data_IF_831139180393
#
_entry.id   IF_831139180393
#
_cell.length_a   1.000
_cell.length_b   1.000
_cell.length_c   1.000
_cell.angle_alpha   90.00
_cell.angle_beta   90.00
_cell.angle_gamma   90.00
#
_symmetry.space_group_name_H-M   'P 1'
#
loop_
_entity.id
_entity.type
_entity.pdbx_description
1 polymer ?
#
# COMPACT_ATOMS: atom_id res chain seq x y z
N UNK A 1 43.94 -23.74 7.10
CA UNK A 1 43.81 -22.79 5.68
C UNK A 1 43.06 -23.39 4.81
N UNK A 2 41.66 -22.28 5.15
CA UNK A 2 41.56 -21.39 4.19
C UNK A 2 40.37 -21.92 2.98
N UNK A 3 38.69 -21.16 3.67
CA UNK A 3 37.99 -20.17 2.63
C UNK A 3 37.79 -21.07 1.44
N UNK A 4 36.20 -21.15 1.23
CA UNK A 4 35.01 -20.52 0.55
C UNK A 4 34.59 -20.57 -1.06
N UNK A 5 33.24 -20.62 -0.87
CA UNK A 5 32.54 -20.03 -1.63
C UNK A 5 31.12 -20.93 -2.29
N UNK A 6 30.30 -20.57 -1.50
CA UNK A 6 28.96 -19.51 -1.76
C UNK A 6 28.55 -19.43 -3.54
N UNK A 7 27.83 -19.68 -3.69
CA UNK A 7 26.85 -19.41 -4.97
C UNK A 7 25.92 -20.15 -4.53
N UNK A 8 24.69 -18.86 -4.06
CA UNK A 8 24.17 -17.91 -4.39
C UNK A 8 22.24 -19.28 -4.34
N UNK A 9 21.74 -18.56 -3.39
CA UNK A 9 20.10 -18.57 -3.28
C UNK A 9 19.41 -17.87 -4.28
N UNK A 10 18.96 -18.53 -5.60
CA UNK A 10 17.91 -17.86 -6.26
C UNK A 10 16.94 -18.84 -6.49
N UNK A 11 16.25 -18.95 -5.49
CA UNK A 11 15.37 -19.99 -5.48
C UNK A 11 14.26 -18.76 -6.00
N UNK A 12 13.76 -19.21 -7.37
CA UNK A 12 12.87 -18.39 -8.00
C UNK A 12 11.64 -18.81 -7.13
N UNK A 13 10.88 -17.25 -7.14
CA UNK A 13 9.15 -17.25 -6.58
C UNK A 13 8.30 -18.21 -6.82
N UNK A 14 8.15 -18.46 -8.15
CA UNK A 14 7.79 -19.98 -8.79
C UNK A 14 7.68 -21.09 -7.82
N UNK A 15 8.38 -21.59 -7.18
CA UNK A 15 9.02 -22.51 -6.88
C UNK A 15 8.32 -22.76 -4.91
N UNK A 16 8.10 -21.34 -4.67
CA UNK A 16 7.55 -21.57 -3.24
C UNK A 16 6.10 -21.62 -3.01
N UNK A 17 5.88 -21.17 -4.38
CA UNK A 17 4.07 -21.28 -4.44
C UNK A 17 3.33 -22.30 -4.70
N UNK A 18 4.19 -23.61 -5.33
CA UNK A 18 4.15 -24.83 -4.79
C UNK A 18 2.63 -25.15 -5.71
N UNK A 19 2.64 -25.11 -7.30
CA UNK A 19 1.74 -25.32 -8.46
C UNK A 19 2.43 -27.18 -8.33
N UNK A 20 2.58 -27.93 -7.30
CA UNK A 20 2.45 -29.20 -7.33
C UNK A 20 0.55 -30.08 -7.14
N UNK A 21 0.44 -30.64 -8.08
CA UNK A 21 -1.01 -31.46 -7.82
C UNK A 21 -1.01 -32.32 -7.03
N UNK A 22 -0.42 -32.08 -5.79
CA UNK A 22 -0.79 -33.34 -4.67
C UNK A 22 -1.65 -32.54 -3.49
N UNK A 23 -2.55 -33.51 -3.25
CA UNK A 23 -3.63 -33.38 -2.56
C UNK A 23 -3.75 -33.25 -0.88
N UNK A 24 -2.53 -32.82 -0.39
CA UNK A 24 -1.81 -32.46 0.81
C UNK A 24 -0.93 -31.49 0.69
N UNK A 25 -1.07 -30.56 0.00
CA UNK A 25 0.00 -28.93 -0.50
C UNK A 25 -0.92 -28.03 0.10
N UNK A 26 -1.61 -28.43 0.11
CA UNK A 26 -2.98 -27.03 0.88
C UNK A 26 -2.28 -26.47 2.27
N UNK A 27 -1.93 -27.01 3.09
CA UNK A 27 -2.04 -26.35 4.43
C UNK A 27 -0.59 -25.57 4.30
N UNK A 28 0.53 -25.78 4.14
CA UNK A 28 1.49 -25.04 3.61
C UNK A 28 1.15 -24.02 2.29
N UNK A 29 0.15 -24.13 1.30
CA UNK A 29 0.12 -23.60 0.20
C UNK A 29 -0.25 -22.38 0.69
N UNK A 30 -1.96 -22.28 1.71
CA UNK A 30 -2.71 -20.85 2.07
C UNK A 30 -2.02 -20.15 2.81
N UNK A 31 -1.20 -21.03 4.22
CA UNK A 31 -0.44 -19.69 4.98
C UNK A 31 0.89 -18.46 4.17
N UNK A 32 1.34 -19.64 3.26
CA UNK A 32 2.71 -18.62 2.43
C UNK A 32 1.84 -17.65 1.72
N UNK A 33 0.79 -18.27 0.69
CA UNK A 33 0.15 -17.08 0.31
C UNK A 33 -0.77 -16.07 0.94
N UNK A 34 -1.14 -16.33 2.09
CA UNK A 34 -1.77 -14.99 2.92
C UNK A 34 -0.66 -14.31 3.58
N UNK A 35 0.80 -14.81 4.17
CA UNK A 35 1.66 -14.03 4.39
C UNK A 35 2.19 -13.22 3.20
N UNK A 36 2.40 -14.04 1.71
CA UNK A 36 2.92 -12.96 0.75
C UNK A 36 1.54 -11.67 0.93
N UNK A 37 0.81 -11.89 0.39
CA UNK A 37 -0.68 -11.06 0.30
C UNK A 37 -0.43 -9.77 1.84
N UNK A 38 -0.54 -10.59 2.88
CA UNK A 38 -0.37 -9.66 4.05
C UNK A 38 0.87 -8.83 3.93
N UNK A 39 1.77 -9.32 3.45
CA UNK A 39 3.49 -8.52 3.19
C UNK A 39 3.14 -7.41 2.07
N UNK A 40 2.73 -7.53 1.14
CA UNK A 40 2.28 -6.92 0.05
C UNK A 40 1.56 -5.68 0.82
N UNK A 41 0.40 -5.70 1.22
CA UNK A 41 -0.50 -4.70 2.10
C UNK A 41 0.29 -4.05 2.83
N UNK A 42 0.88 -4.79 3.83
CA UNK A 42 1.94 -3.89 4.37
C UNK A 42 2.58 -2.88 4.21
N UNK A 43 3.27 -3.07 3.25
CA UNK A 43 4.47 -2.11 1.93
C UNK A 43 3.56 -0.90 1.51
N UNK A 44 1.96 -1.47 1.10
CA UNK A 44 1.49 -0.58 0.34
C UNK A 44 0.78 0.55 1.58
N UNK A 45 0.65 0.47 2.55
CA UNK A 45 -0.16 0.76 3.14
C UNK A 45 0.59 1.85 4.44
N UNK A 46 1.80 1.97 4.07
CA UNK A 46 3.05 2.47 5.35
C UNK A 46 2.30 4.19 5.68
N UNK A 47 1.46 4.63 6.54
CA UNK A 47 1.27 5.52 6.65
C UNK A 47 1.91 6.81 7.97
N UNK A 48 2.67 5.80 8.32
CA UNK A 48 3.23 6.92 9.72
C UNK A 48 5.28 6.52 9.43
N UNK A 49 6.24 7.62 9.44
CA UNK A 49 7.32 6.76 9.55
C UNK A 49 8.00 5.56 10.79
N UNK A 50 7.04 6.05 11.86
CA UNK A 50 7.13 4.87 12.57
C UNK A 50 6.69 3.69 12.87
N UNK A 51 5.79 3.56 11.68
CA UNK A 51 5.02 2.27 11.77
C UNK A 51 5.85 1.08 12.05
N UNK A 52 6.66 1.37 11.52
CA UNK A 52 7.84 -0.27 11.69
C UNK A 52 8.48 -0.35 12.87
N UNK A 53 8.72 0.31 13.70
CA UNK A 53 9.30 0.63 15.28
C UNK A 53 8.03 0.09 15.94
N UNK A 54 7.12 1.07 16.02
CA UNK A 54 5.86 0.53 16.54
C UNK A 54 5.04 -0.76 17.02
N UNK A 55 5.18 -1.02 15.70
CA UNK A 55 4.49 -2.42 15.16
C UNK A 55 5.62 -3.57 15.42
N UNK A 56 6.85 -3.47 15.28
CA UNK A 56 7.60 -4.17 14.72
C UNK A 56 8.15 -5.29 13.73
N UNK A 57 7.63 -4.78 12.61
CA UNK A 57 6.99 -4.81 11.56
C UNK A 57 8.24 -4.33 10.10
N UNK A 58 9.35 -4.87 10.11
CA UNK A 58 9.81 -4.07 8.76
C UNK A 58 9.14 -3.97 7.41
N UNK A 59 8.35 -4.76 7.44
CA UNK A 59 7.34 -4.54 5.75
C UNK A 59 6.63 -3.33 5.50
N UNK A 60 6.73 -2.31 7.05
CA UNK A 60 6.22 -0.98 7.01
C UNK A 60 6.92 0.09 7.21
N UNK A 61 8.34 -0.31 6.27
CA UNK A 61 9.52 0.55 6.80
C UNK A 61 8.82 1.99 5.28
N UNK A 62 9.42 3.57 5.29
CA UNK A 62 9.32 3.60 4.36
C UNK A 62 10.11 3.77 3.02
N UNK A 63 9.74 4.16 2.11
CA UNK A 63 10.43 4.36 0.84
C UNK A 63 11.85 5.21 1.18
N UNK A 64 12.85 4.69 1.86
CA UNK A 64 13.90 6.25 1.32
C UNK A 64 15.28 6.45 0.41
N UNK A 65 14.93 5.29 -0.95
CA UNK A 65 15.83 5.39 -1.82
C UNK A 65 15.64 3.76 -2.50
N UNK A 66 16.10 3.99 -3.80
CA UNK A 66 16.15 2.39 -4.37
C UNK A 66 16.49 1.36 -3.61
N UNK A 67 17.52 1.42 -2.86
CA UNK A 67 17.84 0.45 -2.09
C UNK A 67 16.74 -0.56 -1.12
N UNK A 68 15.56 0.25 -1.05
CA UNK A 68 14.55 0.02 -0.54
C UNK A 68 13.74 -1.68 -0.49
N UNK A 69 13.65 -1.99 0.64
CA UNK A 69 13.14 -3.81 0.73
C UNK A 69 12.01 -3.70 0.38
N UNK A 70 10.84 -2.51 0.16
CA UNK A 70 9.81 -2.56 -0.50
C UNK A 70 10.10 -2.24 -2.21
N UNK A 71 10.84 -1.70 -2.73
CA UNK A 71 11.08 -1.71 -3.67
C UNK A 71 11.49 -3.17 -4.86
N UNK A 72 12.09 -3.34 -4.09
CA UNK A 72 12.69 -4.85 -4.87
C UNK A 72 11.53 -5.84 -4.33
N UNK A 73 10.49 -6.00 -3.47
CA UNK A 73 9.71 -6.92 -3.10
C UNK A 73 8.34 -6.17 -4.36
N UNK A 74 8.48 -4.93 -4.33
CA UNK A 74 7.13 -4.35 -5.63
C UNK A 74 7.24 -4.80 -6.70
N UNK A 75 8.72 -4.85 -6.92
CA UNK A 75 9.17 -5.43 -8.61
C UNK A 75 8.91 -7.06 -8.76
N UNK A 76 9.10 -7.53 -7.70
CA UNK A 76 9.37 -9.13 -7.66
C UNK A 76 7.79 -9.76 -7.52
N UNK A 77 6.85 -8.60 -7.40
CA UNK A 77 5.77 -9.41 -6.83
C UNK A 77 5.05 -8.95 -8.26
N UNK A 78 5.53 -7.77 -8.86
CA UNK A 78 5.06 -7.20 -10.18
C UNK A 78 5.20 -8.53 -11.32
N UNK A 79 6.30 -9.35 -11.40
CA UNK A 79 7.34 -9.74 -12.24
C UNK A 79 6.05 -11.28 -11.99
N UNK A 80 5.75 -11.93 -10.29
CA UNK A 80 5.17 -12.83 -10.36
C UNK A 80 3.57 -12.70 -10.23
N UNK A 81 2.97 -11.71 -10.66
CA UNK A 81 1.85 -11.30 -11.38
C UNK A 81 1.68 -11.55 -12.81
N UNK A 82 2.69 -10.91 -13.22
CA UNK A 82 2.98 -11.63 -14.70
C UNK A 82 3.04 -12.76 -15.27
N UNK A 83 3.91 -13.70 -14.47
CA UNK A 83 4.35 -14.86 -14.83
C UNK A 83 3.07 -16.00 -14.31
N UNK A 84 2.19 -14.83 -13.13
CA UNK A 84 0.47 -15.80 -13.04
C UNK A 84 -0.20 -15.77 -13.83
N UNK A 85 -0.57 -14.19 -14.77
CA UNK A 85 -1.41 -14.10 -15.55
C UNK A 85 -0.62 -15.26 -16.72
N UNK A 86 0.01 -15.29 -17.12
CA UNK A 86 1.12 -15.70 -18.39
C UNK A 86 0.21 -17.31 -18.01
N UNK A 87 0.58 -18.03 -16.89
CA UNK A 87 0.14 -19.20 -17.03
C UNK A 87 -1.48 -19.76 -16.70
N UNK A 88 -1.90 -18.51 -16.12
CA UNK A 88 -3.53 -18.77 -16.54
C UNK A 88 -4.00 -18.99 -17.71
N UNK A 89 -3.33 -17.96 -19.04
CA UNK A 89 -3.35 -18.12 -20.50
C UNK A 89 -3.20 -19.59 -21.04
N UNK A 90 -2.42 -19.68 -20.65
CA UNK A 90 -1.51 -20.89 -21.51
C UNK A 90 -2.64 -22.41 -20.79
N UNK A 91 -3.20 -21.63 -20.15
CA UNK A 91 -4.13 -22.88 -19.37
C UNK A 91 -5.40 -22.44 -20.29
N UNK A 92 -5.49 -21.90 -20.93
CA UNK A 92 -7.01 -21.36 -21.53
C UNK A 92 -7.94 -20.94 -20.57
N UNK A 93 -7.78 -20.91 -18.93
CA UNK A 93 -8.81 -20.22 -18.18
C UNK A 93 -9.12 -18.48 -18.08
N UNK A 94 -10.34 -18.65 -18.03
CA UNK A 94 -11.08 -17.26 -17.79
C UNK A 94 -10.26 -16.83 -16.44
N UNK A 95 -9.65 -15.43 -16.55
CA UNK A 95 -9.35 -14.94 -15.11
C UNK A 95 -10.73 -14.47 -15.06
N UNK A 96 -11.49 -14.84 -13.84
CA UNK A 96 -12.45 -13.93 -13.46
C UNK A 96 -11.76 -12.49 -12.22
N UNK A 97 -11.86 -11.48 -12.81
CA UNK A 97 -11.73 -10.06 -12.58
C UNK A 97 -10.32 -9.38 -13.04
N UNK A 98 -9.65 -10.12 -14.27
CA UNK A 98 -8.63 -9.38 -15.33
C UNK A 98 -8.74 -7.96 -14.52
N UNK A 99 -9.33 -7.04 -14.73
CA UNK A 99 -9.86 -5.32 -14.25
C UNK A 99 -8.67 -4.90 -13.25
N UNK A 100 -8.97 -6.60 -12.05
CA UNK A 100 -8.91 -6.04 -10.54
C UNK A 100 -6.95 -6.48 -10.48
N UNK A 101 -6.75 -7.78 -11.56
CA UNK A 101 -5.25 -7.85 -11.49
C UNK A 101 -4.09 -7.12 -12.38
N UNK A 102 -5.35 -6.59 -13.44
CA UNK A 102 -4.72 -5.23 -13.77
C UNK A 102 -3.78 -3.90 -13.25
N UNK A 103 -5.33 -3.77 -12.50
CA UNK A 103 -5.07 -2.51 -11.23
C UNK A 103 -3.53 -3.02 -10.50
N UNK A 104 -4.02 -4.16 -9.92
CA UNK A 104 -2.89 -4.90 -8.91
C UNK A 104 -1.59 -4.87 -9.03
N UNK A 105 -1.33 -4.87 -10.25
CA UNK A 105 -0.12 -5.10 -11.29
C UNK A 105 0.11 -3.14 -11.70
N UNK A 106 -0.16 -2.50 -11.59
CA UNK A 106 -0.35 -1.20 -11.99
C UNK A 106 0.08 -0.86 -10.95
N UNK A 107 -0.33 -1.27 -9.74
CA UNK A 107 -0.07 -0.64 -8.33
C UNK A 107 1.07 -1.12 -7.68
N UNK A 108 1.52 -2.08 -8.48
CA UNK A 108 2.69 -2.73 -7.63
C UNK A 108 4.17 -2.02 -8.52
N UNK A 109 4.18 -1.55 -9.70
CA UNK A 109 4.51 -1.49 -10.94
C UNK A 109 4.63 0.36 -10.46
N UNK A 110 3.80 1.09 -10.35
CA UNK A 110 3.97 2.49 -10.53
C UNK A 110 4.17 3.32 -9.38
N UNK A 111 3.47 2.77 -8.40
CA UNK A 111 3.84 2.98 -7.24
C UNK A 111 5.57 3.42 -6.49
N UNK A 112 6.36 2.34 -6.92
CA UNK A 112 8.01 2.18 -6.50
C UNK A 112 8.23 3.29 -7.37
N UNK A 113 8.04 3.56 -8.95
CA UNK A 113 8.63 3.85 -9.82
C UNK A 113 8.03 5.71 -9.38
N UNK A 114 6.94 5.89 -8.90
CA UNK A 114 6.60 7.37 -8.27
C UNK A 114 6.90 8.03 -7.07
N UNK A 115 7.60 6.95 -6.25
CA UNK A 115 8.53 6.64 -4.85
C UNK A 115 9.67 7.49 -4.95
N UNK A 116 10.48 6.60 -5.90
CA UNK A 116 11.93 7.25 -6.80
C UNK A 116 11.54 8.30 -7.67
N UNK A 117 10.48 8.71 -8.32
CA UNK A 117 11.04 9.82 -8.70
C UNK A 117 10.83 11.12 -8.35
N UNK A 118 10.38 10.78 -7.32
CA UNK A 118 9.37 12.27 -5.56
C UNK A 118 10.69 12.22 -4.98
N UNK A 119 11.71 10.95 -4.83
CA UNK A 119 13.33 10.84 -3.99
C UNK A 119 14.17 11.87 -5.15
N UNK A 120 14.65 11.51 -6.14
CA UNK A 120 15.29 11.73 -6.95
C UNK A 120 15.15 13.17 -7.80
N UNK A 121 13.89 13.44 -8.22
CA UNK A 121 13.65 14.23 -8.58
C UNK A 121 13.43 15.96 -7.96
N UNK A 122 12.37 15.08 -7.03
CA UNK A 122 11.89 16.54 -5.94
C UNK A 122 12.58 16.36 -4.36
N UNK A 123 13.41 15.54 -4.66
CA UNK A 123 14.38 15.65 -3.30
C UNK A 123 13.50 15.66 -1.60
N UNK A 124 12.77 14.45 -2.14
CA UNK A 124 12.40 14.24 -0.79
C UNK A 124 12.89 12.99 0.32
N UNK A 125 12.98 13.37 1.10
CA UNK A 125 13.71 12.54 2.22
C UNK A 125 13.38 11.06 2.51
N UNK A 126 11.57 10.99 1.80
CA UNK A 126 11.15 9.69 2.25
C UNK A 126 9.91 9.45 1.49
N UNK A 127 9.23 9.23 1.04
CA UNK A 127 8.05 8.20 0.88
C UNK A 127 6.91 7.61 1.60
N UNK A 128 5.65 7.71 2.21
CA UNK A 128 5.10 6.50 2.47
C UNK A 128 3.71 6.54 1.58
N UNK A 129 3.94 4.80 1.57
CA UNK A 129 3.09 4.61 -0.05
C UNK A 129 1.40 4.61 0.54
N UNK A 130 1.30 4.35 1.66
CA UNK A 130 -0.24 4.80 2.10
C UNK A 130 -0.72 6.20 1.73
N UNK A 131 -0.36 7.15 1.50
CA UNK A 131 -0.52 8.28 1.01
C UNK A 131 -1.52 8.72 -0.19
N UNK A 132 -0.61 7.56 -1.06
CA UNK A 132 -1.52 7.34 -2.68
C UNK A 132 -2.59 7.05 -2.52
N UNK A 133 -3.03 6.45 -1.69
CA UNK A 133 -4.83 5.47 -1.26
C UNK A 133 -6.04 6.80 -1.50
N UNK A 134 -6.68 6.13 -1.71
CA UNK A 134 -8.34 7.28 -1.90
C UNK A 134 -9.17 7.02 0.01
N UNK A 135 -8.11 6.86 0.82
CA UNK A 135 -8.55 6.14 2.04
C UNK A 135 -9.03 8.25 2.93
N UNK A 136 -8.20 8.93 2.62
CA UNK A 136 -8.30 10.39 2.64
C UNK A 136 -9.44 11.10 2.17
N UNK A 137 -9.68 10.89 1.59
CA UNK A 137 -11.48 11.55 0.46
C UNK A 137 -12.25 10.32 0.62
N UNK A 138 -12.10 9.01 1.09
CA UNK A 138 -13.19 8.27 1.77
C UNK A 138 -13.89 8.69 3.21
N UNK A 139 -12.71 9.08 4.12
CA UNK A 139 -12.87 9.62 5.21
C UNK A 139 -13.54 11.01 5.25
N UNK A 140 -13.56 11.56 4.60
CA UNK A 140 -14.14 13.22 4.47
C UNK A 140 -15.46 12.66 3.33
N UNK A 141 -15.36 12.03 2.57
CA UNK A 141 -17.15 11.81 2.19
C UNK A 141 -17.74 10.73 3.59
N UNK A 142 -17.18 9.84 4.68
CA UNK A 142 -18.18 9.54 5.51
C UNK A 142 -18.45 10.73 6.93
N UNK A 143 -17.55 11.96 6.94
CA UNK A 143 -17.85 13.07 7.34
C UNK A 143 -19.12 13.66 6.80
N UNK A 144 -19.04 13.69 5.70
CA UNK A 144 -20.14 14.11 5.04
C UNK A 144 -21.75 13.67 5.07
N UNK A 145 -21.72 12.36 5.07
CA UNK A 145 -22.93 11.27 5.65
C UNK A 145 -23.31 11.29 6.62
N UNK A 146 -22.28 11.34 8.02
CA UNK A 146 -22.53 12.19 9.61
C UNK A 146 -23.25 13.20 9.71
N UNK A 147 -22.70 14.03 8.97
CA UNK A 147 -23.45 15.57 9.27
C UNK A 147 -24.83 15.70 8.61
N UNK A 148 -25.06 14.69 7.52
CA UNK A 148 -26.47 14.49 6.75
C UNK A 148 -27.38 13.31 8.06
N UNK A 149 -27.53 13.35 9.03
CA UNK A 149 -27.53 12.25 9.86
C UNK A 149 -27.35 10.94 9.59
N UNK A 150 -26.04 10.65 9.25
CA UNK A 150 -25.82 8.84 8.94
C UNK A 150 -26.58 8.92 7.54
N UNK A 151 -27.18 9.68 6.73
CA UNK A 151 -27.82 9.85 5.28
C UNK A 151 -26.32 9.12 4.13
N UNK A 152 -26.77 8.09 3.64
CA UNK A 152 -25.70 7.68 2.63
C UNK A 152 -26.24 8.56 1.11
N UNK A 153 -27.13 8.93 1.01
CA UNK A 153 -27.99 9.57 -0.13
C UNK A 153 -28.06 11.30 -0.02
N UNK A 154 -26.70 11.91 -0.18
CA UNK A 154 -26.88 13.24 0.31
C UNK A 154 -27.03 13.95 -0.99
N UNK A 155 -27.55 15.27 -0.41
CA UNK A 155 -27.82 15.92 -1.64
C UNK A 155 -26.72 16.97 -1.93
N UNK A 156 -26.07 17.90 -3.00
CA UNK A 156 -25.25 18.39 -3.19
C UNK A 156 -25.46 19.56 -2.20
N UNK A 157 -26.60 19.87 -2.07
CA UNK A 157 -26.59 21.66 -1.05
C UNK A 157 -26.23 21.04 0.06
N UNK A 158 -26.27 19.61 0.72
CA UNK A 158 -26.43 19.14 1.82
C UNK A 158 -24.86 18.90 2.25
N UNK A 159 -23.90 18.55 1.01
CA UNK A 159 -22.79 18.30 0.87
C UNK A 159 -21.69 19.90 0.97
N UNK A 160 -22.43 20.62 0.38
CA UNK A 160 -21.85 22.16 0.14
C UNK A 160 -22.30 22.69 1.83
N UNK A 161 -23.07 22.81 2.24
CA UNK A 161 -23.43 23.04 3.85
C UNK A 161 -22.59 22.69 4.74
N UNK A 162 -22.40 21.32 4.43
CA UNK A 162 -21.20 20.18 5.39
C UNK A 162 -19.79 21.11 5.12
N UNK A 163 -19.31 20.93 3.50
CA UNK A 163 -17.90 21.68 3.73
C UNK A 163 -17.57 23.10 4.42
N UNK A 164 -18.68 23.53 4.13
CA UNK A 164 -18.73 24.86 4.82
C UNK A 164 -18.55 25.34 6.03
N UNK A 165 -19.06 24.37 6.73
CA UNK A 165 -18.42 24.17 8.15
C UNK A 165 -17.75 23.19 8.68
N UNK A 166 -17.35 22.22 7.83
CA UNK A 166 -15.89 21.72 8.09
C UNK A 166 -14.57 22.90 7.94
N UNK A 167 -14.97 23.17 7.09
CA UNK A 167 -13.77 24.55 6.28
C UNK A 167 -13.76 25.58 7.55
N UNK A 168 -14.93 25.94 8.21
CA UNK A 168 -14.87 26.87 9.30
C UNK A 168 -14.58 26.38 10.54
N UNK A 169 -14.82 24.92 10.92
CA UNK A 169 -14.26 24.01 11.76
C UNK A 169 -12.88 24.15 12.13
N UNK A 170 -12.08 23.59 10.79
CA UNK A 170 -11.26 23.73 10.33
C UNK A 170 -9.99 24.87 10.91
N UNK A 171 -10.23 26.26 10.18
CA UNK A 171 -10.20 27.30 10.07
C UNK A 171 -9.77 27.96 11.91
N UNK A 172 -11.13 27.68 12.93
CA UNK A 172 -10.94 28.10 13.88
C UNK A 172 -10.07 27.28 14.76
N UNK A 173 -9.99 25.99 14.78
CA UNK A 173 -9.37 25.11 15.48
C UNK A 173 -7.24 25.48 15.19
N UNK A 174 -7.46 26.03 13.80
CA UNK A 174 -6.12 26.49 13.34
C UNK A 174 -5.54 27.93 14.55
N UNK A 175 -6.66 28.87 14.72
CA UNK A 175 -6.77 29.93 14.86
C UNK A 175 -6.30 29.78 16.45
N UNK A 176 -7.30 28.94 17.78
CA UNK A 176 -7.25 28.39 18.70
C UNK A 176 -5.56 27.84 18.53
N UNK A 177 -5.29 27.08 17.87
CA UNK A 177 -3.69 26.39 18.18
C UNK A 177 -2.90 27.22 17.86
N UNK A 178 -2.42 28.70 17.39
CA UNK A 178 -1.94 29.72 17.25
C UNK A 178 -2.26 30.55 18.80
N UNK A 179 -3.42 31.15 19.03
CA UNK A 179 -3.57 31.42 20.30
C UNK A 179 -2.73 30.58 21.44
N UNK A 180 -2.86 29.58 21.86
CA UNK A 180 -2.17 28.76 22.77
C UNK A 180 -0.85 28.88 22.62
N UNK A 181 0.01 28.63 21.68
CA UNK A 181 1.32 28.81 21.56
C UNK A 181 1.39 30.52 21.82
N UNK A 182 1.31 31.67 22.21
CA UNK A 182 1.63 32.80 22.36
C UNK A 182 1.47 33.11 23.99
N UNK A 183 0.56 31.61 24.85
CA UNK A 183 -0.03 31.89 26.47
C UNK A 183 1.86 30.68 27.09
N UNK A 184 2.35 30.73 26.50
CA UNK A 184 3.17 29.87 27.13
C UNK A 184 5.14 30.23 26.95
N UNK A 185 5.09 31.59 27.39
CA UNK A 185 6.08 32.33 27.15
C UNK A 185 5.68 33.48 28.71
#
# INVERSE_FOLDING_TARGET
MSSANNSSEDVSFTCQLGLSREHDCWIGMVPNFLSLIREWWNRLNVKELSAANRLRDPSREAIYGKDSSTITFLQDFSTFLEEWENGLKNEQKIIPYASNLLSLHHSCKEIPALALHLIDVWNFDFVLTGKCQSNNIEKRFGRYRMMAGANYFISIRQLLQAEKALRLRAFLNTQKSRSTNYLKY
#
